data_IF_841751903083
#
_entry.id   IF_841751903083
#
_cell.length_a   1.000
_cell.length_b   1.000
_cell.length_c   1.000
_cell.angle_alpha   90.00
_cell.angle_beta   90.00
_cell.angle_gamma   90.00
#
_symmetry.space_group_name_H-M   'P 1'
#
loop_
_entity.id
_entity.type
_entity.pdbx_description
1 polymer ?
#
# COMPACT_ATOMS: atom_id res chain seq x y z
N UNK A 1 49.86 35.52 -5.77
CA UNK A 1 49.48 34.93 -4.74
C UNK A 1 47.97 35.06 -4.60
N UNK A 2 46.83 34.80 -5.55
CA UNK A 2 45.55 34.75 -5.87
C UNK A 2 44.79 33.41 -4.69
N UNK A 3 43.94 34.38 -4.05
CA UNK A 3 42.96 33.63 -3.75
C UNK A 3 41.94 33.41 -4.63
N UNK A 4 41.76 32.40 -4.65
CA UNK A 4 39.97 31.98 -5.38
C UNK A 4 39.06 31.62 -4.32
N UNK A 5 37.83 32.80 -4.28
CA UNK A 5 36.63 32.04 -3.70
C UNK A 5 35.85 31.34 -4.62
N UNK A 6 35.63 30.20 -3.59
CA UNK A 6 34.86 29.33 -3.59
C UNK A 6 33.28 29.71 -3.73
N UNK A 7 31.94 30.31 -4.38
CA UNK A 7 30.84 30.58 -4.16
C UNK A 7 30.08 29.17 -4.22
N UNK A 8 30.19 28.96 -2.80
CA UNK A 8 28.95 28.25 -2.06
C UNK A 8 27.70 28.48 -3.23
N UNK A 9 27.29 27.68 -4.32
CA UNK A 9 25.68 27.74 -4.48
C UNK A 9 24.92 27.03 -3.72
N UNK A 10 24.04 27.58 -3.01
CA UNK A 10 22.98 26.54 -2.17
C UNK A 10 21.36 26.72 -3.27
N UNK A 11 21.71 25.74 -3.72
CA UNK A 11 20.55 25.57 -4.48
C UNK A 11 18.93 25.53 -3.51
N UNK A 12 18.30 26.23 -3.37
CA UNK A 12 17.04 26.10 -2.53
C UNK A 12 15.87 25.68 -3.52
N UNK A 13 15.75 24.58 -3.65
CA UNK A 13 14.66 24.05 -4.23
C UNK A 13 13.38 24.00 -3.68
N UNK A 14 12.71 24.89 -4.14
CA UNK A 14 11.40 25.08 -3.97
C UNK A 14 10.35 24.39 -4.28
N UNK A 15 10.11 23.45 -3.23
CA UNK A 15 8.58 22.03 -3.32
C UNK A 15 7.93 23.24 -3.69
N UNK A 16 7.20 23.40 -5.19
CA UNK A 16 5.83 23.75 -5.46
C UNK A 16 4.84 22.33 -4.89
N UNK A 17 4.02 22.74 -4.20
CA UNK A 17 2.95 21.36 -3.61
C UNK A 17 2.25 21.57 -5.01
N UNK A 18 2.20 20.19 -5.91
CA UNK A 18 1.23 20.02 -6.77
C UNK A 18 0.47 18.91 -6.57
N UNK A 19 -1.17 19.93 -6.92
CA UNK A 19 -2.07 18.97 -6.79
C UNK A 19 -2.30 17.87 -7.10
N UNK A 20 -1.97 16.85 -6.59
CA UNK A 20 -1.70 15.12 -6.73
C UNK A 20 -2.15 14.63 -7.95
N UNK A 21 -3.11 14.95 -8.46
CA UNK A 21 -3.54 14.42 -10.24
C UNK A 21 -2.70 14.56 -10.89
N UNK A 22 -2.38 13.10 -11.83
CA UNK A 22 -1.18 13.41 -12.31
C UNK A 22 0.36 12.94 -12.17
N UNK A 23 0.46 12.67 -10.66
CA UNK A 23 1.87 12.68 -10.35
C UNK A 23 1.99 11.14 -10.46
N UNK A 24 3.71 11.41 -11.57
CA UNK A 24 4.27 10.34 -11.16
C UNK A 24 4.63 9.97 -9.90
N UNK A 25 5.65 8.47 -9.95
CA UNK A 25 6.75 8.07 -9.07
C UNK A 25 8.08 9.19 -9.42
N UNK A 26 8.16 9.33 -7.77
CA UNK A 26 9.53 9.74 -7.35
C UNK A 26 10.71 8.79 -6.90
N UNK A 27 11.74 9.21 -6.97
CA UNK A 27 13.04 8.64 -5.85
C UNK A 27 12.61 9.52 -4.66
N UNK A 28 12.80 8.45 -3.67
CA UNK A 28 12.76 9.04 -2.18
C UNK A 28 13.79 9.06 -1.73
N UNK A 29 14.45 10.05 -1.81
CA UNK A 29 15.53 10.11 -1.28
C UNK A 29 15.86 10.26 0.48
N UNK A 30 16.58 9.73 1.14
CA UNK A 30 17.51 9.91 2.52
C UNK A 30 18.69 9.51 2.47
N UNK A 31 19.26 9.84 3.13
CA UNK A 31 20.68 9.51 3.46
C UNK A 31 20.75 8.42 3.97
N UNK A 32 20.20 7.78 4.32
CA UNK A 32 20.58 6.05 4.93
C UNK A 32 19.93 5.02 4.09
N UNK A 33 20.88 4.59 4.02
CA UNK A 33 20.65 2.72 3.12
C UNK A 33 19.59 2.33 1.89
N UNK A 34 18.50 2.71 1.50
CA UNK A 34 17.69 2.24 1.13
C UNK A 34 17.94 2.35 -0.04
N UNK A 35 18.13 1.38 -1.24
CA UNK A 35 18.44 1.23 -2.61
C UNK A 35 16.87 1.50 -3.33
N UNK A 36 17.40 2.56 -3.83
CA UNK A 36 16.06 3.23 -5.24
C UNK A 36 14.96 3.00 -4.92
N UNK A 37 13.89 3.51 -3.98
CA UNK A 37 12.39 3.51 -3.15
C UNK A 37 12.01 4.52 -4.03
N UNK A 38 11.01 4.26 -5.08
CA UNK A 38 10.09 5.10 -6.03
C UNK A 38 8.45 5.27 -5.51
N UNK A 39 8.16 6.33 -5.86
CA UNK A 39 6.56 6.76 -5.08
C UNK A 39 6.53 8.07 -5.05
N UNK A 40 4.97 8.32 -4.33
CA UNK A 40 4.51 9.34 -3.87
C UNK A 40 4.11 9.73 -2.65
N UNK A 41 4.61 10.63 -1.80
CA UNK A 41 4.83 10.62 -0.27
C UNK A 41 3.44 11.81 -0.14
N UNK A 42 2.52 11.59 0.19
CA UNK A 42 1.33 12.48 0.77
C UNK A 42 0.76 12.57 2.36
N UNK A 43 0.83 14.12 2.73
CA UNK A 43 0.98 14.16 4.17
C UNK A 43 -0.03 15.12 4.13
N UNK A 44 -0.69 14.92 5.41
CA UNK A 44 -1.59 16.11 6.06
C UNK A 44 -1.05 17.49 6.16
N UNK A 45 -1.68 18.28 5.86
CA UNK A 45 -1.60 19.60 5.79
C UNK A 45 -1.10 20.30 7.08
N UNK A 46 -1.44 20.08 8.23
CA UNK A 46 -1.19 20.49 9.63
C UNK A 46 0.00 19.92 10.21
N UNK A 47 0.71 20.81 10.80
CA UNK A 47 1.64 19.93 11.48
C UNK A 47 1.20 19.01 12.35
N UNK A 48 1.81 17.80 12.80
CA UNK A 48 1.59 16.85 13.78
C UNK A 48 2.25 15.72 13.20
N UNK A 49 1.98 14.35 14.56
CA UNK A 49 2.38 12.95 14.23
C UNK A 49 1.41 12.18 13.49
N UNK A 50 1.01 11.35 12.82
CA UNK A 50 0.05 10.83 11.82
C UNK A 50 0.58 9.13 12.04
N UNK A 51 -0.25 8.28 12.07
CA UNK A 51 -0.26 7.04 11.37
C UNK A 51 0.07 7.46 9.93
N UNK A 52 1.22 5.96 9.35
CA UNK A 52 1.03 6.18 8.04
C UNK A 52 0.62 4.44 7.00
N UNK A 53 -0.07 4.94 6.06
CA UNK A 53 -0.14 3.98 5.38
C UNK A 53 0.18 3.38 3.98
N UNK A 54 1.27 2.17 3.27
CA UNK A 54 1.69 2.01 2.24
C UNK A 54 0.70 1.63 1.33
N UNK A 55 0.76 2.08 0.22
CA UNK A 55 -0.75 1.64 -1.04
C UNK A 55 0.28 0.35 -1.78
N UNK A 56 0.07 -0.58 -2.23
CA UNK A 56 0.50 -1.10 -3.37
C UNK A 56 -1.47 -1.38 -4.28
N UNK A 57 -0.30 -1.55 -5.33
CA UNK A 57 -1.25 -1.05 -6.48
C UNK A 57 -1.16 -2.90 -6.97
N UNK A 58 -2.16 -2.83 -8.17
CA UNK A 58 -2.36 -4.11 -8.63
C UNK A 58 -1.40 -4.52 -9.45
N UNK A 59 -1.22 -5.45 -10.62
CA UNK A 59 -0.49 -6.08 -11.36
C UNK A 59 -0.38 -5.60 -12.63
N UNK A 60 -1.33 -4.05 -13.00
CA UNK A 60 -1.46 -3.30 -14.02
C UNK A 60 -0.43 -2.09 -14.30
N UNK A 61 0.90 -2.57 -12.72
CA UNK A 61 1.30 -0.95 -12.25
C UNK A 61 1.09 -0.33 -12.07
N UNK A 62 1.63 1.00 -12.18
CA UNK A 62 2.01 2.66 -11.72
C UNK A 62 0.59 3.04 -12.58
N UNK A 63 -0.07 3.76 -11.68
CA UNK A 63 -0.87 4.37 -12.19
C UNK A 63 -1.73 6.08 -11.46
N UNK A 64 -1.67 7.36 -12.13
CA UNK A 64 -1.95 7.94 -11.24
C UNK A 64 -2.87 8.43 -10.20
N UNK A 65 -3.78 7.05 -10.27
CA UNK A 65 -5.26 7.20 -9.15
C UNK A 65 -4.62 6.94 -7.99
N UNK A 66 -3.35 6.06 -7.70
CA UNK A 66 -2.76 5.36 -6.71
C UNK A 66 -2.19 6.95 -5.85
N UNK A 67 -1.51 7.78 -6.63
CA UNK A 67 -1.25 9.15 -6.14
C UNK A 67 -2.49 10.12 -5.76
N UNK A 68 -3.57 9.79 -6.25
CA UNK A 68 -4.64 10.62 -5.89
C UNK A 68 -5.38 9.71 -4.64
N UNK A 69 -5.37 8.37 -4.23
CA UNK A 69 -5.34 7.88 -3.00
C UNK A 69 -4.61 7.80 -2.46
N UNK A 70 -3.91 8.29 -2.12
CA UNK A 70 -2.27 8.81 -1.19
C UNK A 70 -3.05 10.12 -0.80
N UNK A 71 -3.07 11.15 -1.99
CA UNK A 71 -3.67 12.28 -1.36
C UNK A 71 -4.80 12.30 -0.41
N UNK A 72 -5.88 11.32 -0.80
CA UNK A 72 -7.02 11.17 0.23
C UNK A 72 -7.17 10.74 0.96
N UNK A 73 -5.97 9.85 1.34
CA UNK A 73 -5.49 9.85 3.03
C UNK A 73 -4.92 10.44 3.36
N UNK A 74 -4.02 11.22 2.89
CA UNK A 74 -3.29 12.91 4.03
C UNK A 74 -4.71 13.54 4.19
N UNK A 75 -5.92 13.82 3.38
CA UNK A 75 -6.59 14.95 3.50
C UNK A 75 -7.79 14.07 4.51
N UNK A 76 -7.47 12.34 5.19
CA UNK A 76 -7.83 11.54 6.09
C UNK A 76 -7.20 12.17 7.42
N UNK A 77 -6.36 12.11 7.47
CA UNK A 77 -5.03 12.28 8.65
C UNK A 77 -4.03 10.95 8.80
N UNK A 78 -3.49 10.68 7.35
CA UNK A 78 -2.79 9.87 7.66
C UNK A 78 -1.75 10.28 6.46
N UNK A 79 -0.23 9.73 6.96
CA UNK A 79 1.02 9.98 6.02
C UNK A 79 0.82 9.00 5.07
N UNK A 80 0.40 9.19 3.86
CA UNK A 80 0.51 8.14 2.66
C UNK A 80 1.59 7.80 1.79
N UNK A 81 1.99 6.64 1.77
CA UNK A 81 2.87 6.13 0.92
C UNK A 81 2.39 5.71 -1.03
N UNK A 82 1.95 5.79 -1.63
CA UNK A 82 1.59 5.30 -2.78
C UNK A 82 2.90 4.67 -3.21
N UNK A 83 3.50 3.32 -3.06
CA UNK A 83 4.96 2.67 -3.47
C UNK A 83 5.08 2.12 -4.75
N UNK A 84 5.87 2.15 -5.90
CA UNK A 84 6.37 2.14 -7.00
C UNK A 84 7.21 0.54 -6.57
N UNK A 85 6.44 -0.55 -6.33
CA UNK A 85 7.19 -1.60 -6.16
C UNK A 85 7.73 -2.32 -7.46
N UNK A 86 7.70 -1.82 -7.96
CA UNK A 86 7.95 -2.73 -9.60
C UNK A 86 9.63 -2.06 -10.06
N UNK A 87 9.65 -0.40 -9.58
CA UNK A 87 10.71 0.52 -9.74
C UNK A 87 11.75 -0.10 -9.23
N UNK A 88 11.68 -0.91 -7.55
CA UNK A 88 12.53 -1.32 -7.02
C UNK A 88 13.50 -1.98 -7.13
N UNK A 89 15.04 -1.81 -7.10
CA UNK A 89 15.83 -2.27 -8.13
C UNK A 89 15.62 -2.68 -9.15
N UNK A 90 14.78 -2.08 -9.94
CA UNK A 90 14.82 -2.05 -11.62
C UNK A 90 13.54 -3.50 -12.06
N UNK A 91 13.01 -3.63 -11.01
CA UNK A 91 12.00 -4.69 -11.44
C UNK A 91 10.73 -3.74 -12.41
N UNK A 92 10.60 -3.97 -13.93
CA UNK A 92 9.54 -3.49 -14.32
C UNK A 92 9.08 -4.97 -14.92
N UNK A 93 9.15 -5.77 -14.97
CA UNK A 93 8.54 -6.93 -15.81
C UNK A 93 7.39 -6.84 -15.44
N UNK A 94 6.84 -6.72 -14.45
CA UNK A 94 5.23 -7.05 -14.26
C UNK A 94 4.84 -9.00 -13.90
N UNK A 95 6.17 -9.73 -14.35
CA UNK A 95 6.27 -10.90 -13.78
C UNK A 95 5.74 -11.15 -12.53
N UNK A 96 5.35 -12.38 -12.38
CA UNK A 96 4.41 -12.64 -10.91
C UNK A 96 5.09 -13.78 -10.03
N UNK A 97 5.70 -14.85 -11.21
CA UNK A 97 6.02 -16.63 -11.09
C UNK A 97 6.97 -16.21 -10.70
N UNK A 98 8.47 -15.43 -11.19
CA UNK A 98 9.68 -15.67 -10.49
C UNK A 98 9.73 -15.13 -9.39
N UNK A 99 10.31 -16.26 -8.34
CA UNK A 99 10.21 -15.91 -7.00
C UNK A 99 11.23 -14.93 -6.55
N UNK A 100 12.56 -14.44 -7.57
CA UNK A 100 13.73 -13.49 -7.00
C UNK A 100 12.70 -12.13 -7.26
N UNK A 101 11.61 -12.31 -8.08
CA UNK A 101 11.16 -10.96 -8.09
C UNK A 101 10.15 -10.61 -7.27
N UNK A 102 9.64 -11.67 -7.04
CA UNK A 102 8.50 -11.88 -5.52
C UNK A 102 9.08 -11.12 -4.40
N UNK A 103 10.38 -11.42 -3.82
CA UNK A 103 11.03 -11.14 -2.89
C UNK A 103 11.85 -9.94 -3.09
N UNK A 104 12.15 -9.24 -4.21
CA UNK A 104 12.46 -7.97 -4.37
C UNK A 104 10.86 -6.93 -3.95
N UNK A 105 10.06 -7.12 -4.46
CA UNK A 105 8.92 -6.62 -4.08
C UNK A 105 8.76 -6.44 -3.06
N UNK A 106 8.50 -7.81 -1.96
CA UNK A 106 8.81 -8.07 -0.79
C UNK A 106 9.46 -7.21 -0.01
N UNK A 107 11.28 -7.00 -0.53
CA UNK A 107 11.65 -6.04 -0.12
C UNK A 107 11.26 -4.79 0.19
N UNK A 108 10.96 -4.39 -1.29
CA UNK A 108 10.31 -2.71 -1.14
C UNK A 108 9.53 -2.34 -0.53
N UNK A 109 8.45 -2.98 -0.19
CA UNK A 109 7.39 -2.62 0.79
C UNK A 109 8.26 -2.71 2.58
N UNK A 110 9.04 -3.52 3.21
CA UNK A 110 10.12 -3.81 4.09
C UNK A 110 10.75 -2.09 4.17
N UNK A 111 11.19 -1.56 2.83
CA UNK A 111 11.79 -0.67 3.00
C UNK A 111 11.05 1.15 2.78
N UNK A 112 10.14 0.35 2.23
CA UNK A 112 8.87 1.65 2.50
C UNK A 112 9.08 2.20 4.40
N UNK A 113 8.40 0.39 4.77
CA UNK A 113 8.15 0.94 6.31
C UNK A 113 9.13 1.35 6.54
N UNK A 114 10.43 0.87 6.54
CA UNK A 114 11.60 1.52 7.30
C UNK A 114 11.83 2.94 6.98
N UNK A 115 11.28 3.22 5.93
CA UNK A 115 11.48 5.05 5.53
C UNK A 115 10.73 5.85 5.85
N UNK A 116 9.24 5.06 6.35
CA UNK A 116 8.10 5.99 6.99
C UNK A 116 8.74 6.06 8.81
N UNK A 117 9.19 4.90 9.22
CA UNK A 117 9.59 5.25 10.62
C UNK A 117 10.62 6.02 10.87
N UNK A 118 11.71 6.51 9.53
CA UNK A 118 12.49 7.21 9.60
C UNK A 118 11.71 9.17 9.48
N UNK A 119 10.73 9.25 9.30
CA UNK A 119 10.05 10.47 8.86
C UNK A 119 9.07 10.92 10.59
N UNK A 120 9.64 12.31 10.86
CA UNK A 120 9.41 13.06 12.08
C UNK A 120 7.78 12.73 12.17
N UNK A 121 7.42 12.90 11.25
CA UNK A 121 5.51 13.18 10.99
C UNK A 121 4.97 12.07 10.97
N UNK A 122 5.66 10.96 10.93
CA UNK A 122 4.77 9.92 11.27
C UNK A 122 5.02 9.01 12.93
N UNK A 123 3.92 8.37 13.11
CA UNK A 123 3.52 8.09 14.50
C UNK A 123 3.93 6.43 14.67
N UNK A 124 5.20 6.15 15.31
CA UNK A 124 6.47 4.90 15.47
C UNK A 124 5.76 3.78 15.93
N UNK A 125 5.89 2.96 15.11
CA UNK A 125 4.97 1.30 14.97
C UNK A 125 3.69 1.82 14.51
N UNK A 126 2.78 2.66 13.78
CA UNK A 126 1.48 2.66 13.50
C UNK A 126 1.69 2.56 12.18
N UNK A 127 2.09 1.85 11.15
CA UNK A 127 1.69 1.56 9.74
C UNK A 127 0.69 0.61 9.23
N UNK A 128 -0.04 1.13 8.29
CA UNK A 128 -1.28 0.16 7.64
C UNK A 128 -0.79 -0.25 5.96
N UNK A 129 -1.16 -1.28 5.44
CA UNK A 129 -0.93 -1.70 4.44
C UNK A 129 -2.37 -1.78 3.58
N UNK A 130 -2.18 -0.73 2.64
CA UNK A 130 -3.68 -0.66 1.86
C UNK A 130 -3.25 -1.33 0.31
N UNK A 131 -3.42 -2.70 -0.27
CA UNK A 131 -3.42 -3.60 -1.26
C UNK A 131 -4.29 -3.64 -2.01
N UNK A 132 -4.48 -3.84 -3.63
CA UNK A 132 -5.25 -4.06 -4.41
C UNK A 132 -4.69 -5.13 -5.57
N UNK A 133 -5.55 -6.00 -5.69
CA UNK A 133 -4.96 -7.47 -6.27
C UNK A 133 -3.71 -7.76 -6.03
N UNK A 134 -2.62 -7.64 -6.84
CA UNK A 134 -1.25 -8.05 -6.82
C UNK A 134 -0.92 -7.60 -5.48
N UNK A 135 -0.90 -6.39 -5.38
CA UNK A 135 -0.93 -5.63 -3.96
C UNK A 135 -1.18 -6.13 -2.81
N UNK A 136 -2.21 -6.82 -2.69
CA UNK A 136 -2.85 -7.04 -1.80
C UNK A 136 -2.54 -8.16 -1.11
N UNK A 137 -1.92 -9.37 -2.09
CA UNK A 137 -0.82 -10.73 -1.99
C UNK A 137 0.00 -10.29 -1.41
N UNK A 138 0.85 -9.53 -2.01
CA UNK A 138 1.89 -9.19 -1.49
C UNK A 138 1.69 -8.26 0.15
N UNK A 139 0.80 -7.31 0.36
CA UNK A 139 0.59 -7.03 1.62
C UNK A 139 0.42 -8.40 2.18
N UNK A 140 0.09 -9.52 2.13
CA UNK A 140 -0.59 -10.51 2.85
C UNK A 140 0.90 -11.83 3.31
N UNK A 141 1.90 -11.16 2.10
CA UNK A 141 2.94 -12.23 2.23
C UNK A 141 3.69 -11.58 3.36
N UNK A 142 3.80 -10.42 3.59
CA UNK A 142 4.74 -9.59 4.02
C UNK A 142 4.53 -9.25 5.84
N UNK A 143 3.08 -8.97 6.32
CA UNK A 143 2.50 -8.13 7.07
C UNK A 143 2.69 -9.20 8.45
N UNK A 144 2.59 -10.30 8.85
CA UNK A 144 3.03 -10.78 9.51
C UNK A 144 4.16 -10.69 9.86
N UNK A 145 5.70 -10.78 9.57
CA UNK A 145 6.91 -10.32 9.63
C UNK A 145 7.59 -9.00 9.66
N UNK A 146 6.25 -7.78 9.44
CA UNK A 146 6.81 -6.13 9.81
C UNK A 146 5.97 -5.81 11.08
N UNK A 147 7.04 -5.52 12.27
CA UNK A 147 6.30 -5.42 13.52
C UNK A 147 5.89 -4.41 13.85
N UNK A 148 5.85 -3.32 12.99
CA UNK A 148 5.32 -1.78 12.31
C UNK A 148 4.18 -1.83 11.79
N UNK A 149 3.87 -2.90 11.30
CA UNK A 149 2.40 -3.15 10.40
C UNK A 149 1.30 -3.51 11.46
N UNK A 150 0.14 -2.84 11.76
CA UNK A 150 -0.84 -2.78 12.90
C UNK A 150 -2.34 -2.98 12.43
N UNK A 151 -2.27 -2.81 10.67
CA UNK A 151 -3.43 -2.88 9.84
C UNK A 151 -3.42 -3.23 8.89
N UNK A 152 -4.13 -3.94 7.86
CA UNK A 152 -4.21 -4.61 6.13
C UNK A 152 -5.71 -4.44 5.77
N UNK A 153 -5.49 -3.12 5.11
CA UNK A 153 -6.66 -3.55 4.35
C UNK A 153 -6.57 -4.18 2.85
N UNK A 154 -7.32 -5.37 2.63
CA UNK A 154 -7.23 -6.14 1.29
C UNK A 154 -8.05 -5.77 0.77
N UNK A 155 -8.07 -5.73 -1.04
CA UNK A 155 -8.75 -5.65 -2.06
C UNK A 155 -8.75 -6.28 -3.04
N UNK A 156 -9.53 -7.61 -2.79
CA UNK A 156 -9.84 -8.46 -4.14
C UNK A 156 -8.55 -9.54 -3.94
N UNK A 157 -7.83 -9.72 -3.05
CA UNK A 157 -6.52 -10.02 -3.39
C UNK A 157 -6.06 -11.26 -2.38
N UNK A 158 -6.34 -12.30 -3.00
CA UNK A 158 -5.61 -13.59 -2.03
C UNK A 158 -5.09 -14.22 -3.06
N UNK A 159 -3.54 -14.76 -2.99
CA UNK A 159 -2.73 -15.98 -3.63
C UNK A 159 -2.79 -16.87 -3.34
N UNK A 160 -3.92 -17.69 -2.54
CA UNK A 160 -3.81 -19.19 -2.27
C UNK A 160 -5.29 -19.88 -1.84
N UNK A 161 -5.63 -20.53 -1.95
CA UNK A 161 -6.78 -21.56 -1.65
C UNK A 161 -6.81 -22.27 -0.55
N UNK A 162 -5.17 -22.66 -0.88
CA UNK A 162 -4.82 -23.72 0.45
C UNK A 162 -4.37 -22.86 1.44
N UNK A 163 -5.55 -24.32 2.19
CA UNK A 163 -5.59 -23.86 3.66
C UNK A 163 -4.05 -23.81 4.45
N UNK A 164 -3.19 -24.90 4.48
CA UNK A 164 -1.91 -24.31 5.37
C UNK A 164 -1.23 -23.58 5.15
N UNK A 165 -1.07 -23.34 3.60
CA UNK A 165 -0.17 -22.68 3.23
C UNK A 165 -0.93 -21.00 3.59
N UNK A 166 -1.80 -20.21 3.90
CA UNK A 166 -2.49 -19.82 3.87
C UNK A 166 -2.33 -19.39 5.60
N UNK A 167 -2.80 -20.41 6.83
CA UNK A 167 -2.43 -20.33 7.85
C UNK A 167 -1.01 -20.53 7.94
N UNK A 168 0.11 -20.85 7.57
CA UNK A 168 1.16 -20.63 7.52
C UNK A 168 1.63 -18.79 7.64
N UNK A 169 1.04 -18.57 6.51
CA UNK A 169 1.36 -16.86 6.01
C UNK A 169 1.14 -15.72 7.37
N UNK A 170 -0.12 -16.23 7.71
CA UNK A 170 -1.01 -15.22 8.71
C UNK A 170 -0.91 -15.81 10.02
N UNK A 171 -0.16 -16.38 10.48
CA UNK A 171 0.37 -16.53 11.99
C UNK A 171 0.43 -15.04 12.70
N UNK A 172 0.43 -14.57 13.72
CA UNK A 172 0.26 -13.42 14.94
C UNK A 172 -0.22 -12.51 13.07
N UNK A 173 -0.90 -12.68 12.63
CA UNK A 173 -1.72 -11.90 11.19
C UNK A 173 -1.96 -10.17 12.40
N UNK A 174 -2.06 -8.99 11.45
CA UNK A 174 -2.42 -7.78 12.42
C UNK A 174 -4.28 -7.78 11.88
N UNK A 175 -4.28 -7.27 12.22
CA UNK A 175 -5.94 -6.66 11.64
C UNK A 175 -6.28 -6.77 10.25
N UNK A 176 -6.99 -7.88 10.06
CA UNK A 176 -7.47 -7.98 8.08
C UNK A 176 -8.89 -7.14 8.05
N UNK A 177 -8.79 -6.15 6.93
CA UNK A 177 -10.56 -5.76 6.42
C UNK A 177 -9.92 -6.16 5.18
N UNK A 178 -11.14 -6.90 4.53
CA UNK A 178 -11.11 -7.45 2.84
C UNK A 178 -12.19 -6.92 2.40
N UNK A 179 -11.92 -6.43 1.13
CA UNK A 179 -13.24 -5.89 0.11
C UNK A 179 -13.12 -6.83 -0.99
N UNK A 180 -14.27 -7.18 -1.37
CA UNK A 180 -14.06 -8.30 -2.49
C UNK A 180 -15.44 -8.05 -3.26
N UNK A 181 -15.52 -8.41 -4.46
CA UNK A 181 -16.83 -8.55 -5.36
C UNK A 181 -16.84 -9.45 -5.75
N UNK A 182 -18.18 -9.93 -5.20
CA UNK A 182 -19.41 -10.71 -5.59
C UNK A 182 -19.02 -11.78 -6.25
N UNK A 183 -19.02 -11.12 -7.75
CA UNK A 183 -18.75 -11.47 -8.96
C UNK A 183 -17.19 -11.48 -9.82
N UNK A 184 -16.07 -11.64 -9.05
CA UNK A 184 -14.69 -11.58 -9.72
C UNK A 184 -14.23 -12.65 -9.64
N UNK A 185 -13.97 -12.64 -10.77
CA UNK A 185 -13.64 -13.57 -12.12
C UNK A 185 -12.21 -13.62 -12.13
N UNK A 186 -11.21 -13.12 -11.82
CA UNK A 186 -9.77 -13.21 -11.87
C UNK A 186 -9.75 -13.71 -10.58
N UNK A 187 -9.77 -12.99 -9.16
CA UNK A 187 -9.89 -13.61 -8.27
C UNK A 187 -10.71 -14.34 -7.16
N UNK A 188 -11.50 -16.07 -7.44
CA UNK A 188 -12.39 -16.03 -6.83
C UNK A 188 -13.06 -15.85 -5.32
N UNK A 189 -14.19 -15.02 -5.14
CA UNK A 189 -14.65 -14.95 -3.74
C UNK A 189 -14.19 -15.98 -2.82
N UNK A 190 -14.34 -16.88 -3.13
CA UNK A 190 -14.37 -18.42 -2.24
C UNK A 190 -11.89 -18.10 -2.05
N UNK A 191 -11.60 -17.76 -2.37
CA UNK A 191 -10.02 -17.02 -1.81
C UNK A 191 -10.02 -16.07 -0.76
N UNK A 192 -11.13 -15.03 -1.09
CA UNK A 192 -11.35 -14.04 0.14
C UNK A 192 -11.41 -14.65 1.44
N UNK A 193 -12.84 -15.76 1.56
CA UNK A 193 -13.41 -16.43 2.70
C UNK A 193 -12.52 -17.74 2.89
N UNK A 194 -11.51 -18.13 2.15
CA UNK A 194 -10.48 -19.02 2.68
C UNK A 194 -9.20 -18.19 3.54
N UNK A 195 -9.02 -17.11 2.98
CA UNK A 195 -8.03 -15.75 4.13
C UNK A 195 -8.59 -15.76 5.05
N UNK A 196 -9.95 -15.01 5.26
CA UNK A 196 -10.54 -14.74 6.33
C UNK A 196 -10.49 -16.07 7.36
N UNK A 197 -10.87 -17.25 6.95
CA UNK A 197 -11.31 -18.05 8.10
C UNK A 197 -9.91 -18.60 8.33
N UNK A 198 -8.81 -18.62 7.52
CA UNK A 198 -7.16 -18.91 7.90
C UNK A 198 -7.04 -18.22 8.82
N UNK A 199 -7.43 -16.91 8.85
CA UNK A 199 -6.98 -15.49 9.73
C UNK A 199 -7.50 -15.67 11.09
N UNK A 200 -9.02 -16.10 11.06
CA UNK A 200 -9.64 -16.39 11.98
C UNK A 200 -9.81 -17.62 12.90
N UNK A 201 -8.98 -19.21 12.31
CA UNK A 201 -8.21 -20.00 12.88
C UNK A 201 -7.42 -19.81 13.77
N UNK A 202 -6.48 -19.19 12.90
CA UNK A 202 -5.02 -18.06 13.78
C UNK A 202 -5.21 -17.29 15.19
N UNK A 203 -6.65 -17.03 15.26
CA UNK A 203 -7.31 -16.36 16.58
C UNK A 203 -7.09 -14.35 16.17
N UNK A 204 -7.05 -14.43 14.80
CA UNK A 204 -6.38 -12.93 14.24
C UNK A 204 -8.04 -12.64 14.14
N UNK A 205 -8.07 -11.21 13.79
CA UNK A 205 -9.19 -10.46 13.27
C UNK A 205 -9.64 -9.80 12.11
N UNK A 206 -10.58 -10.23 11.39
CA UNK A 206 -11.10 -10.22 10.11
C UNK A 206 -11.92 -9.44 10.45
N UNK A 207 -12.79 -7.96 9.68
CA UNK A 207 -13.83 -7.51 9.17
C UNK A 207 -13.97 -7.26 7.60
N UNK A 208 -15.04 -8.02 7.01
CA UNK A 208 -15.42 -8.52 5.91
C UNK A 208 -16.43 -7.58 5.08
N UNK A 209 -16.64 -7.16 3.66
CA UNK A 209 -17.40 -6.06 2.88
C UNK A 209 -17.38 -7.01 1.50
N UNK A 210 -17.97 -7.90 1.30
CA UNK A 210 -18.63 -8.63 0.01
C UNK A 210 -19.49 -7.66 -0.86
N UNK A 211 -19.30 -7.44 -2.06
CA UNK A 211 -19.84 -6.13 -2.65
C UNK A 211 -20.94 -6.93 -3.81
N UNK A 212 -22.42 -7.09 -3.72
CA UNK A 212 -23.55 -8.02 -4.49
C UNK A 212 -23.13 -7.58 -6.16
N UNK A 213 -23.07 -8.56 -7.05
CA UNK A 213 -22.57 -8.33 -8.39
C UNK A 213 -21.32 -7.51 -8.86
N UNK A 214 -20.47 -6.93 -7.99
CA UNK A 214 -19.05 -6.66 -7.94
C UNK A 214 -17.78 -7.57 -9.07
N UNK A 215 -17.68 -6.99 -9.62
CA UNK A 215 -16.71 -7.87 -10.20
C UNK A 215 -15.25 -7.65 -9.87
N UNK A 216 -14.15 -8.33 -10.42
CA UNK A 216 -12.41 -7.62 -10.02
C UNK A 216 -12.00 -6.16 -10.42
N UNK A 217 -11.84 -5.64 -9.50
CA UNK A 217 -11.27 -3.80 -9.42
C UNK A 217 -12.43 -3.10 -9.49
N UNK A 218 -13.65 -3.35 -9.13
CA UNK A 218 -15.14 -2.42 -8.94
C UNK A 218 -14.32 -0.87 -8.42
N UNK A 219 -13.74 -0.81 -7.99
CA UNK A 219 -12.85 0.97 -7.73
C UNK A 219 -11.91 1.42 -8.43
N UNK A 220 -11.92 1.01 -9.34
CA UNK A 220 -10.63 0.86 -10.35
C UNK A 220 -11.77 2.33 -11.81
N UNK A 221 -11.79 3.45 -12.04
CA UNK A 221 -12.44 4.03 -12.37
C UNK A 221 -12.41 3.74 -14.27
N UNK A 222 -10.60 3.05 -14.52
CA UNK A 222 -10.31 2.47 -15.93
C UNK A 222 -10.79 1.73 -15.99
N UNK A 223 -11.78 0.72 -14.81
CA UNK A 223 -11.80 -0.78 -15.46
C UNK A 223 -13.67 -0.66 -15.74
N UNK A 224 -14.43 -1.56 -16.17
CA UNK A 224 -15.69 -2.03 -17.24
C UNK A 224 -16.37 -2.33 -15.79
N UNK A 225 -15.88 -2.91 -14.85
CA UNK A 225 -16.33 -3.38 -13.83
C UNK A 225 -16.79 -1.86 -12.49
N UNK A 226 -16.21 -0.91 -13.03
CA UNK A 226 -16.41 0.46 -12.03
C UNK A 226 -17.31 0.57 -11.44
N UNK A 227 -18.08 0.49 -10.13
CA UNK A 227 -18.92 1.46 -9.77
C UNK A 227 -18.85 2.25 -8.47
N UNK A 228 -19.40 3.56 -8.80
CA UNK A 228 -18.58 4.74 -7.97
C UNK A 228 -19.06 4.65 -6.78
N UNK A 229 -20.43 3.97 -6.30
CA UNK A 229 -20.80 3.55 -5.18
C UNK A 229 -20.26 2.62 -4.36
N UNK A 230 -19.60 1.81 -4.81
CA UNK A 230 -19.03 0.57 -4.09
C UNK A 230 -17.38 1.59 -3.59
N UNK A 231 -17.08 2.12 -4.70
CA UNK A 231 -15.42 2.95 -4.75
C UNK A 231 -15.68 3.90 -3.40
N UNK A 232 -16.50 4.49 -3.10
CA UNK A 232 -16.89 5.83 -2.27
C UNK A 232 -17.26 4.89 -1.00
N UNK A 233 -17.95 3.85 -0.67
CA UNK A 233 -18.16 2.77 0.24
C UNK A 233 -16.60 2.48 0.81
N UNK A 234 -16.27 1.89 -0.27
CA UNK A 234 -14.94 0.86 -0.02
C UNK A 234 -13.92 2.09 0.69
N UNK A 235 -13.48 3.16 0.12
CA UNK A 235 -12.87 4.26 0.38
C UNK A 235 -13.03 4.30 2.29
N UNK A 236 -14.54 4.73 2.38
CA UNK A 236 -14.71 4.95 3.89
C UNK A 236 -14.50 3.81 4.60
N UNK A 237 -14.67 2.83 4.71
CA UNK A 237 -14.50 1.84 5.11
C UNK A 237 -13.10 1.54 5.57
N UNK A 238 -11.95 1.92 4.24
CA UNK A 238 -10.69 1.48 4.70
C UNK A 238 -10.42 2.85 5.79
N UNK A 239 -10.56 3.83 5.40
CA UNK A 239 -10.53 4.82 6.24
C UNK A 239 -11.15 5.26 8.10
N UNK A 240 -11.49 4.73 7.87
CA UNK A 240 -12.56 4.41 9.61
C UNK A 240 -11.51 2.59 10.17
N UNK A 241 -11.66 2.08 8.70
CA UNK A 241 -10.70 0.72 9.83
C UNK A 241 -9.27 1.34 10.28
N UNK A 242 -8.44 2.16 9.81
CA UNK A 242 -7.28 2.40 9.62
C UNK A 242 -7.48 3.15 11.00
N UNK A 243 -8.41 4.26 11.20
CA UNK A 243 -8.92 4.64 12.37
C UNK A 243 -8.73 4.30 13.12
N UNK A 244 -9.53 3.11 13.22
CA UNK A 244 -9.70 2.38 14.86
C UNK A 244 -8.75 1.19 15.27
N UNK A 245 -7.21 1.08 14.04
CA UNK A 245 -6.24 0.07 14.14
C UNK A 245 -5.00 0.75 14.13
N UNK A 246 -4.61 2.28 13.81
CA UNK A 246 -3.63 2.93 13.92
C UNK A 246 -3.87 3.91 14.86
#
# INVERSE_FOLDING_TARGET
>A
MHLKSFAVILCLSFLIASSGIGQEPQLLTKPSLIPELYGVLEKPDAPGTYPAVVILYGSQGWRPIYATIAKSLADSGFVALALDYYAYQGDDSGETGDLAVWHRRQAAVRSAVAFLMEDPSVKKGSVGLLGYSLGAILSVSVAASIPEVKAVVNFFGCGSEDKDELESQVRNFPPLLILHGEEDQAIHVSAAYALRDAVLAQGGEVEMKVYPGAGHGFNGPWLPNYSKEYDIDSFQRTVDFFRRKL
#
